data_IF_650437723636
#
_entry.id   IF_650437723636
#
_cell.length_a   1.000
_cell.length_b   1.000
_cell.length_c   1.000
_cell.angle_alpha   90.00
_cell.angle_beta   90.00
_cell.angle_gamma   90.00
#
_symmetry.space_group_name_H-M   'P 1'
#
loop_
_entity.id
_entity.type
_entity.pdbx_description
1 polymer ?
#
# COMPACT_ATOMS: atom_id res chain seq x y z
N UNK A 1 5.76 -12.77 -60.64
CA UNK A 1 6.36 -12.51 -59.21
C UNK A 1 5.48 -12.82 -58.39
N UNK A 2 5.36 -11.65 -58.02
CA UNK A 2 4.13 -11.70 -56.75
C UNK A 2 3.25 -12.79 -56.84
N UNK A 3 2.32 -12.93 -58.04
CA UNK A 3 1.34 -14.18 -57.69
C UNK A 3 2.03 -15.66 -57.63
N UNK A 4 2.92 -15.70 -57.72
CA UNK A 4 3.69 -16.90 -57.56
C UNK A 4 4.23 -16.98 -56.52
N UNK A 5 5.21 -15.79 -56.03
CA UNK A 5 5.45 -15.96 -54.52
C UNK A 5 4.41 -16.23 -53.74
N UNK A 6 3.36 -15.07 -53.34
CA UNK A 6 2.38 -15.55 -52.81
C UNK A 6 1.60 -17.17 -52.96
N UNK A 7 1.44 -17.48 -53.94
CA UNK A 7 1.46 -19.11 -53.89
C UNK A 7 2.40 -20.36 -53.26
N UNK A 8 3.73 -19.23 -53.41
CA UNK A 8 4.13 -20.74 -53.13
C UNK A 8 4.79 -20.31 -51.68
N UNK A 9 4.68 -19.23 -50.96
CA UNK A 9 4.98 -18.62 -49.65
C UNK A 9 4.02 -18.80 -48.79
N UNK A 10 2.63 -19.57 -49.53
CA UNK A 10 1.45 -19.51 -48.79
C UNK A 10 1.13 -20.53 -48.04
N UNK A 11 2.22 -21.76 -48.21
CA UNK A 11 1.39 -23.22 -47.45
C UNK A 11 2.16 -23.04 -45.63
N UNK A 12 2.38 -22.11 -45.13
CA UNK A 12 2.86 -21.35 -44.07
C UNK A 12 2.45 -20.64 -43.32
N UNK A 13 2.08 -20.69 -42.21
CA UNK A 13 1.04 -19.06 -41.51
C UNK A 13 2.64 -18.10 -41.56
N UNK A 14 2.49 -16.86 -42.83
CA UNK A 14 3.27 -16.03 -42.81
C UNK A 14 3.66 -15.43 -41.34
N UNK A 15 4.81 -15.23 -41.28
CA UNK A 15 5.55 -14.17 -39.95
C UNK A 15 5.06 -13.54 -39.37
N UNK A 16 3.85 -12.41 -40.62
CA UNK A 16 2.85 -11.37 -40.18
C UNK A 16 2.29 -12.43 -39.34
N UNK A 17 1.52 -13.38 -39.58
CA UNK A 17 0.08 -14.15 -38.98
C UNK A 17 0.95 -14.18 -37.54
N UNK A 18 2.10 -14.74 -37.04
CA UNK A 18 2.47 -15.49 -35.91
C UNK A 18 2.91 -13.39 -35.27
N UNK A 19 3.47 -12.58 -35.74
CA UNK A 19 3.43 -11.07 -35.04
C UNK A 19 2.21 -10.56 -34.79
N UNK A 20 0.82 -10.62 -35.40
CA UNK A 20 -0.75 -10.58 -35.08
C UNK A 20 -0.94 -11.27 -33.59
N UNK A 21 -0.85 -12.49 -34.28
CA UNK A 21 -1.05 -13.56 -32.97
C UNK A 21 -0.41 -13.09 -31.52
N UNK A 22 0.66 -12.58 -32.04
CA UNK A 22 1.65 -12.20 -30.49
C UNK A 22 1.34 -10.86 -30.16
N UNK A 23 0.53 -10.18 -30.91
CA UNK A 23 0.10 -8.43 -30.67
C UNK A 23 -0.99 -8.90 -29.94
N UNK A 24 -1.79 -9.50 -30.58
CA UNK A 24 -3.14 -10.13 -29.73
C UNK A 24 -3.48 -10.56 -28.40
N UNK A 25 -2.14 -11.27 -28.27
CA UNK A 25 -1.61 -12.05 -26.95
C UNK A 25 -1.34 -10.64 -26.10
N UNK A 26 -0.37 -9.78 -26.64
CA UNK A 26 -0.22 -8.70 -25.72
C UNK A 26 -1.26 -7.52 -25.41
N UNK A 27 -1.97 -7.44 -26.09
CA UNK A 27 -3.17 -6.34 -26.03
C UNK A 27 -4.20 -7.09 -24.67
N UNK A 28 -4.18 -8.84 -24.37
CA UNK A 28 -4.63 -9.05 -23.25
C UNK A 28 -4.07 -7.84 -21.28
N UNK A 29 -2.90 -7.80 -21.39
CA UNK A 29 -2.74 -7.05 -20.30
C UNK A 29 -3.61 -5.69 -20.11
N UNK A 30 -3.80 -4.77 -21.50
CA UNK A 30 -4.15 -3.76 -21.68
C UNK A 30 -5.74 -3.53 -20.64
N UNK A 31 -6.10 -4.60 -20.53
CA UNK A 31 -7.37 -3.83 -19.75
C UNK A 31 -7.11 -4.18 -18.30
N UNK A 32 -6.27 -5.11 -17.36
CA UNK A 32 -5.82 -5.03 -16.50
C UNK A 32 -4.78 -4.27 -16.21
N UNK A 33 -4.19 -3.60 -16.76
CA UNK A 33 -3.01 -2.32 -16.55
C UNK A 33 -4.49 -1.17 -16.42
N UNK A 34 -4.74 -0.78 -16.89
CA UNK A 34 -6.17 0.45 -17.12
C UNK A 34 -6.76 0.16 -15.77
N UNK A 35 -7.25 -0.84 -15.88
CA UNK A 35 -8.19 -1.08 -14.21
C UNK A 35 -7.53 -0.99 -13.38
N UNK A 36 -6.38 -1.17 -13.57
CA UNK A 36 -5.30 -1.43 -12.21
C UNK A 36 -4.95 0.17 -11.80
N UNK A 37 -5.13 0.95 -12.82
CA UNK A 37 -4.57 2.50 -12.82
C UNK A 37 -5.76 3.42 -12.65
N UNK A 38 -6.95 3.03 -13.36
CA UNK A 38 -8.10 4.19 -13.00
C UNK A 38 -9.15 3.78 -12.39
N UNK A 39 -9.56 1.83 -12.12
CA UNK A 39 -10.37 1.85 -11.50
C UNK A 39 -10.14 1.02 -9.67
N UNK A 40 -10.93 2.35 -9.39
CA UNK A 40 -10.66 1.90 -7.28
C UNK A 40 -11.13 0.75 -7.11
N UNK A 41 -12.14 -0.14 -7.42
CA UNK A 41 -12.73 -1.08 -7.68
C UNK A 41 -11.99 -2.46 -8.08
N UNK A 42 -10.94 -2.24 -8.99
CA UNK A 42 -9.97 -3.24 -9.44
C UNK A 42 -9.57 -4.28 -8.66
N UNK A 43 -9.64 -5.49 -8.74
CA UNK A 43 -8.93 -6.25 -7.65
C UNK A 43 -8.13 -7.43 -8.23
N UNK A 44 -7.13 -8.29 -7.54
CA UNK A 44 -6.24 -8.84 -7.59
C UNK A 44 -6.97 -10.14 -8.35
N UNK A 45 -8.06 -10.86 -7.75
CA UNK A 45 -8.70 -11.84 -8.41
C UNK A 45 -9.34 -11.79 -9.45
N UNK A 46 -10.36 -10.41 -9.80
CA UNK A 46 -10.49 -9.92 -10.78
C UNK A 46 -9.76 -9.65 -12.14
N UNK A 47 -8.89 -9.75 -12.07
CA UNK A 47 -7.67 -9.39 -12.95
C UNK A 47 -6.93 -10.78 -13.31
N UNK A 48 -6.55 -11.76 -12.48
CA UNK A 48 -6.51 -13.39 -12.66
C UNK A 48 -7.47 -13.82 -13.23
N UNK A 49 -8.62 -13.64 -13.32
CA UNK A 49 -9.62 -14.38 -13.65
C UNK A 49 -9.95 -13.76 -15.18
N UNK A 50 -9.89 -12.60 -15.15
CA UNK A 50 -9.83 -11.53 -16.41
C UNK A 50 -8.42 -12.28 -17.42
N UNK A 51 -7.90 -11.89 -16.92
CA UNK A 51 -6.83 -12.88 -17.71
C UNK A 51 -6.84 -14.27 -18.24
N UNK A 52 -6.86 -15.18 -17.55
CA UNK A 52 -7.37 -15.91 -17.52
C UNK A 52 -8.37 -16.60 -18.56
N UNK A 53 -9.81 -16.09 -18.25
CA UNK A 53 -10.35 -15.60 -19.25
C UNK A 53 -10.40 -15.36 -21.13
N UNK A 54 -9.95 -14.23 -20.86
CA UNK A 54 -9.22 -13.58 -21.58
C UNK A 54 -8.34 -14.56 -22.62
N UNK A 55 -7.33 -14.60 -22.31
CA UNK A 55 -6.26 -15.87 -22.77
C UNK A 55 -7.09 -16.76 -23.35
N UNK A 56 -7.43 -17.85 -22.54
CA UNK A 56 -8.32 -19.02 -22.92
C UNK A 56 -9.18 -18.70 -23.92
N UNK A 57 -9.72 -17.76 -24.33
CA UNK A 57 -10.12 -16.88 -25.20
C UNK A 57 -9.40 -16.87 -26.33
N UNK A 58 -8.43 -16.23 -26.39
CA UNK A 58 -7.82 -15.89 -27.09
C UNK A 58 -6.86 -17.16 -27.79
N UNK A 59 -6.37 -18.12 -26.74
CA UNK A 59 -5.96 -18.82 -27.17
C UNK A 59 -6.83 -20.14 -28.29
N UNK A 60 -8.02 -20.36 -27.71
CA UNK A 60 -8.88 -21.16 -28.74
C UNK A 60 -9.34 -20.50 -29.88
N UNK A 61 -9.42 -19.13 -30.40
CA UNK A 61 -9.63 -18.22 -31.32
C UNK A 61 -8.72 -18.50 -32.57
N UNK A 62 -7.11 -17.84 -31.82
CA UNK A 62 -6.26 -17.82 -32.80
C UNK A 62 -5.13 -19.30 -32.69
N UNK A 63 -4.89 -19.65 -31.34
CA UNK A 63 -3.95 -20.82 -31.31
C UNK A 63 -4.40 -21.80 -31.79
N UNK A 64 -5.84 -22.74 -31.69
CA UNK A 64 -6.25 -23.99 -32.04
C UNK A 64 -6.22 -24.13 -33.76
N UNK A 65 -6.74 -23.03 -34.62
CA UNK A 65 -6.56 -22.73 -35.78
C UNK A 65 -5.18 -23.49 -36.33
N UNK A 66 -4.54 -22.59 -35.42
CA UNK A 66 -3.06 -23.48 -36.32
C UNK A 66 -2.69 -24.44 -35.77
N UNK A 67 -2.99 -24.91 -34.66
CA UNK A 67 -2.77 -25.97 -34.62
C UNK A 67 -3.68 -27.22 -35.00
N UNK A 68 -5.10 -27.26 -36.06
CA UNK A 68 -5.48 -27.96 -36.44
C UNK A 68 -4.85 -28.05 -37.93
N UNK A 69 -4.16 -26.64 -38.22
CA UNK A 69 -3.43 -26.74 -39.49
C UNK A 69 -1.94 -27.39 -39.70
N UNK A 70 -1.75 -27.07 -38.35
CA UNK A 70 -0.53 -28.22 -38.80
C UNK A 70 -0.89 -29.44 -38.18
N UNK A 71 -1.86 -29.78 -38.38
CA UNK A 71 -2.32 -31.84 -38.26
C UNK A 71 -2.10 -31.93 -36.58
N UNK A 72 -2.27 -31.43 -35.58
CA UNK A 72 -1.97 -31.59 -34.11
C UNK A 72 -3.70 -32.11 -33.39
N UNK A 73 -4.46 -31.52 -34.39
CA UNK A 73 -5.86 -30.99 -33.94
C UNK A 73 -6.79 -31.65 -34.52
N UNK A 74 -7.76 -32.46 -34.73
CA UNK A 74 -8.85 -32.38 -35.66
C UNK A 74 -9.24 -31.58 -35.95
N UNK A 75 -9.46 -31.72 -37.54
CA UNK A 75 -10.14 -30.90 -38.44
C UNK A 75 -11.64 -30.59 -38.03
N UNK A 76 -12.36 -31.42 -37.27
CA UNK A 76 -13.70 -31.77 -36.75
C UNK A 76 -13.69 -29.95 -36.32
N UNK A 77 -12.53 -29.79 -35.24
CA UNK A 77 -12.64 -28.35 -34.16
C UNK A 77 -13.56 -27.60 -35.15
N UNK A 78 -12.88 -26.82 -36.55
CA UNK A 78 -13.25 -25.74 -37.11
C UNK A 78 -14.82 -26.07 -37.83
N UNK A 79 -14.53 -27.26 -38.34
CA UNK A 79 -16.14 -27.35 -38.62
C UNK A 79 -17.29 -27.64 -37.99
N UNK A 80 -17.65 -28.61 -37.14
CA UNK A 80 -18.60 -28.62 -36.09
C UNK A 80 -18.19 -27.99 -34.76
N UNK A 81 -17.30 -27.03 -34.40
CA UNK A 81 -16.67 -26.64 -33.31
C UNK A 81 -16.43 -27.54 -32.17
N UNK A 82 -16.18 -27.26 -30.71
CA UNK A 82 -15.35 -28.12 -29.88
C UNK A 82 -16.21 -28.88 -29.63
N UNK A 83 -16.28 -29.91 -29.73
CA UNK A 83 -17.45 -31.35 -28.98
C UNK A 83 -18.33 -31.31 -29.83
N UNK A 84 -18.61 -31.04 -30.95
CA UNK A 84 -19.75 -31.35 -31.62
C UNK A 84 -20.63 -30.00 -31.88
N UNK A 85 -20.54 -28.78 -30.75
CA UNK A 85 -20.81 -27.56 -30.58
C UNK A 85 -20.74 -26.41 -31.83
N UNK A 86 -22.31 -26.67 -33.07
CA UNK A 86 -21.73 -25.55 -33.77
C UNK A 86 -21.35 -24.01 -33.28
N UNK A 87 -21.96 -23.76 -32.29
CA UNK A 87 -21.26 -21.91 -31.48
C UNK A 87 -20.22 -21.65 -31.03
N UNK A 88 -19.65 -22.89 -30.97
CA UNK A 88 -18.08 -22.86 -29.92
C UNK A 88 -17.05 -23.18 -31.29
N UNK A 89 -17.29 -22.51 -32.50
CA UNK A 89 -16.44 -22.97 -33.80
C UNK A 89 -14.93 -21.65 -32.96
N UNK A 90 -13.87 -21.91 -33.27
CA UNK A 90 -13.53 -20.92 -33.36
C UNK A 90 -13.13 -19.69 -33.90
N UNK A 91 -13.26 -19.82 -35.32
CA UNK A 91 -13.36 -18.48 -36.00
C UNK A 91 -14.56 -17.89 -35.86
N UNK A 92 -16.09 -18.53 -35.39
CA UNK A 92 -17.08 -18.22 -35.64
C UNK A 92 -17.77 -18.39 -34.20
N UNK A 93 -17.05 -17.76 -33.51
CA UNK A 93 -17.55 -18.20 -31.69
C UNK A 93 -19.34 -17.22 -31.42
N UNK A 94 -20.07 -18.47 -31.08
CA UNK A 94 -21.51 -17.83 -30.87
C UNK A 94 -22.02 -17.32 -32.36
N UNK A 95 -21.45 -18.35 -33.42
CA UNK A 95 -22.01 -17.83 -34.49
C UNK A 95 -22.18 -16.73 -35.33
N UNK A 96 -20.98 -15.85 -34.87
CA UNK A 96 -20.57 -14.70 -35.31
C UNK A 96 -19.32 -14.67 -36.50
N UNK A 97 -19.93 -14.82 -37.61
CA UNK A 97 -18.98 -14.96 -38.69
C UNK A 97 -19.14 -13.84 -39.86
N UNK A 98 -19.17 -12.55 -39.22
CA UNK A 98 -19.07 -11.26 -39.76
C UNK A 98 -18.07 -10.04 -39.64
N UNK A 99 -16.93 -10.63 -39.25
CA UNK A 99 -15.79 -10.27 -38.49
C UNK A 99 -14.85 -10.94 -38.72
N UNK A 100 -13.54 -10.17 -39.50
CA UNK A 100 -11.88 -10.67 -39.58
C UNK A 100 -11.34 -11.80 -38.85
N UNK A 101 -11.13 -13.12 -38.80
CA UNK A 101 -10.62 -13.71 -37.69
C UNK A 101 -9.87 -13.02 -36.42
N UNK A 102 -8.49 -12.07 -36.64
CA UNK A 102 -8.22 -11.94 -36.00
C UNK A 102 -9.27 -10.48 -35.22
N UNK A 103 -9.75 -9.84 -35.74
CA UNK A 103 -11.08 -8.83 -34.74
C UNK A 103 -11.69 -9.74 -34.35
N UNK A 104 -12.52 -10.63 -34.73
CA UNK A 104 -13.49 -11.50 -33.80
C UNK A 104 -12.46 -12.34 -32.34
N UNK A 105 -11.06 -12.80 -32.92
CA UNK A 105 -10.18 -12.83 -31.52
C UNK A 105 -10.60 -12.32 -30.86
N UNK A 106 -9.53 -10.54 -31.14
CA UNK A 106 -9.59 -9.69 -30.32
C UNK A 106 -10.64 -9.53 -29.54
N UNK A 107 -11.82 -9.48 -30.34
CA UNK A 107 -13.37 -8.93 -29.64
C UNK A 107 -13.48 -9.83 -28.44
N UNK A 108 -14.18 -11.27 -28.54
CA UNK A 108 -14.03 -11.82 -27.58
C UNK A 108 -13.20 -11.89 -26.32
N UNK A 109 -11.55 -12.38 -27.19
CA UNK A 109 -10.75 -12.28 -26.10
C UNK A 109 -10.52 -11.27 -24.81
N UNK A 110 -10.93 -10.28 -25.50
CA UNK A 110 -11.10 -8.77 -24.34
C UNK A 110 -12.47 -8.40 -24.26
N UNK A 111 -13.49 -9.17 -24.53
CA UNK A 111 -14.67 -8.89 -24.07
C UNK A 111 -14.77 -9.99 -23.06
N UNK A 112 -14.00 -11.09 -22.77
CA UNK A 112 -14.34 -12.00 -21.83
C UNK A 112 -13.33 -11.61 -20.74
N UNK A 113 -12.49 -10.89 -21.27
CA UNK A 113 -11.19 -10.44 -19.98
C UNK A 113 -11.63 -9.36 -19.35
N UNK A 114 -12.31 -8.20 -20.03
CA UNK A 114 -12.50 -6.96 -19.36
C UNK A 114 -14.16 -7.56 -18.22
N UNK A 115 -15.13 -8.15 -19.26
CA UNK A 115 -16.21 -8.69 -18.47
C UNK A 115 -15.82 -9.31 -17.18
N UNK A 116 -15.17 -10.17 -16.89
CA UNK A 116 -14.94 -10.92 -16.21
C UNK A 116 -13.56 -10.33 -14.80
N UNK A 117 -12.56 -9.73 -15.57
CA UNK A 117 -12.19 -8.48 -15.09
C UNK A 117 -13.52 -7.40 -13.96
N UNK A 118 -13.82 -6.75 -14.22
CA UNK A 118 -15.68 -6.39 -14.54
C UNK A 118 -16.20 -7.10 -13.13
N UNK A 119 -16.68 -8.13 -13.47
CA UNK A 119 -17.33 -9.16 -12.75
C UNK A 119 -17.03 -8.93 -11.48
N UNK A 120 -15.96 -9.78 -11.33
CA UNK A 120 -15.49 -10.30 -10.25
C UNK A 120 -14.48 -9.06 -9.83
N UNK A 121 -14.39 -8.01 -10.37
CA UNK A 121 -14.09 -6.76 -9.53
C UNK A 121 -15.43 -6.44 -8.41
N UNK A 122 -16.33 -6.53 -9.33
CA UNK A 122 -17.73 -5.99 -8.22
C UNK A 122 -17.91 -6.94 -7.40
N UNK A 123 -18.56 -8.07 -7.65
CA UNK A 123 -18.64 -9.34 -6.88
C UNK A 123 -18.00 -9.20 -5.85
N UNK A 124 -17.00 -9.51 -6.18
CA UNK A 124 -15.51 -9.87 -4.59
C UNK A 124 -15.67 -8.40 -4.29
N UNK A 125 -16.04 -8.55 -2.75
CA UNK A 125 -15.48 -7.10 -2.23
C UNK A 125 -13.82 -7.65 -1.77
N UNK A 126 -12.64 -6.69 -2.20
CA UNK A 126 -11.26 -7.19 -1.83
C UNK A 126 -11.14 -7.85 -0.32
N UNK A 127 -11.10 -8.85 -0.67
CA UNK A 127 -11.09 -10.12 0.91
C UNK A 127 -11.27 -9.30 2.15
N UNK A 128 -11.58 -10.36 3.01
CA UNK A 128 -11.19 -9.61 4.54
C UNK A 128 -9.82 -9.80 5.11
N UNK A 129 -9.06 -10.73 4.53
CA UNK A 129 -7.58 -10.97 4.60
C UNK A 129 -6.94 -10.10 3.63
N UNK A 130 -7.00 -9.34 2.41
CA UNK A 130 -6.38 -8.46 2.19
C UNK A 130 -6.50 -7.45 2.90
N UNK A 131 -7.97 -6.79 3.69
CA UNK A 131 -7.99 -5.62 4.55
C UNK A 131 -7.54 -5.34 5.29
N UNK A 132 -7.11 -6.81 6.35
CA UNK A 132 -6.50 -6.58 7.56
C UNK A 132 -4.80 -6.61 6.96
N UNK A 133 -4.04 -7.43 6.08
CA UNK A 133 -2.56 -7.02 5.66
C UNK A 133 -2.41 -5.38 4.95
N UNK A 134 -3.59 -4.91 4.05
CA UNK A 134 -3.61 -3.90 3.33
C UNK A 134 -3.34 -2.71 4.49
N UNK A 135 -4.27 -2.76 5.71
CA UNK A 135 -4.65 -2.18 6.76
C UNK A 135 -3.14 -2.03 7.41
N UNK A 136 -2.51 -3.07 7.68
CA UNK A 136 -1.31 -2.92 8.38
C UNK A 136 0.02 -2.85 7.00
N UNK A 137 -0.30 -2.27 5.49
CA UNK A 137 0.95 -1.99 4.83
C UNK A 137 0.42 -0.32 4.29
N UNK A 138 -0.77 0.34 4.19
CA UNK A 138 -1.41 1.24 3.16
C UNK A 138 -1.60 2.40 4.55
N UNK A 139 -0.82 2.38 6.00
CA UNK A 139 -0.77 3.11 6.85
C UNK A 139 0.68 4.22 5.91
N UNK A 140 0.96 3.48 4.98
CA UNK A 140 2.80 4.51 4.22
C UNK A 140 2.55 5.50 3.35
N UNK A 141 1.32 5.14 2.46
CA UNK A 141 1.54 5.72 1.35
C UNK A 141 -0.04 6.29 0.35
N UNK A 142 -0.74 5.78 1.32
CA UNK A 142 -2.51 6.56 0.43
C UNK A 142 -2.97 7.53 1.33
N UNK A 143 -2.89 8.08 2.89
CA UNK A 143 -3.09 8.87 3.24
C UNK A 143 -2.51 9.82 3.10
N UNK A 144 -1.63 10.25 2.73
CA UNK A 144 -0.74 11.35 2.47
C UNK A 144 -1.11 11.79 1.25
N UNK A 145 -1.66 11.34 -0.60
CA UNK A 145 -2.22 11.98 -1.40
C UNK A 145 -3.57 12.52 -1.42
N UNK A 146 -4.42 11.86 0.05
CA UNK A 146 -5.62 12.52 -0.29
C UNK A 146 -6.42 13.34 1.08
N UNK A 147 -5.30 13.16 2.19
CA UNK A 147 -5.81 13.66 3.52
C UNK A 147 -5.18 15.06 3.73
N UNK A 148 -4.28 15.47 2.70
CA UNK A 148 -3.58 16.55 2.12
C UNK A 148 -4.12 17.78 2.31
N UNK A 149 -5.37 17.47 1.67
CA UNK A 149 -6.02 18.60 0.70
C UNK A 149 -7.11 18.79 1.45
N UNK A 150 -7.98 17.91 2.65
CA UNK A 150 -8.69 18.50 3.55
C UNK A 150 -9.06 18.38 5.01
N UNK A 151 -7.76 18.17 5.49
CA UNK A 151 -7.52 18.01 7.14
C UNK A 151 -6.73 19.55 7.24
N UNK A 152 -6.96 20.87 6.55
CA UNK A 152 -6.01 21.98 6.66
C UNK A 152 -6.58 22.87 7.51
N UNK A 153 -6.09 22.48 9.14
CA UNK A 153 -6.72 23.56 9.85
C UNK A 153 -8.21 23.69 10.56
N UNK A 154 -8.45 22.94 11.36
CA UNK A 154 -9.85 23.25 12.36
C UNK A 154 -9.29 23.78 13.61
N UNK A 155 -8.24 24.39 13.73
CA UNK A 155 -7.97 25.35 14.56
C UNK A 155 -6.37 25.93 14.72
N UNK A 156 -6.22 26.92 14.50
CA UNK A 156 -4.72 27.55 14.64
C UNK A 156 -4.05 27.18 15.85
N UNK A 157 -3.19 26.85 16.33
CA UNK A 157 -3.04 26.59 17.86
C UNK A 157 -2.61 28.05 18.57
N UNK A 158 -2.92 28.33 19.96
CA UNK A 158 -3.01 29.44 20.85
C UNK A 158 -1.31 29.46 21.20
N UNK A 159 -1.01 30.87 21.14
CA UNK A 159 0.38 31.42 21.85
C UNK A 159 0.77 30.42 23.18
N UNK A 160 -0.39 30.47 23.78
CA UNK A 160 -0.22 29.60 25.09
C UNK A 160 0.14 27.95 24.70
N UNK A 161 -0.46 27.64 24.23
CA UNK A 161 -0.18 26.03 23.80
C UNK A 161 1.48 26.05 23.11
N UNK A 162 2.00 27.34 22.62
CA UNK A 162 3.26 26.91 22.14
C UNK A 162 4.20 27.38 23.40
N UNK A 163 3.93 28.02 24.70
CA UNK A 163 4.33 27.88 25.75
C UNK A 163 4.32 26.83 26.50
N UNK A 164 3.25 25.88 26.45
CA UNK A 164 3.30 24.41 26.85
C UNK A 164 4.20 24.08 26.44
N UNK A 165 4.19 23.88 24.96
CA UNK A 165 5.17 22.79 24.36
C UNK A 165 6.59 22.99 24.73
N UNK A 166 6.97 24.55 24.84
CA UNK A 166 8.41 24.75 25.10
C UNK A 166 8.49 24.62 26.67
N UNK A 167 7.67 24.54 27.51
CA UNK A 167 7.75 24.20 28.94
C UNK A 167 8.25 22.91 29.15
N UNK A 168 7.89 22.11 28.37
CA UNK A 168 8.41 20.18 28.22
C UNK A 168 9.72 20.35 28.20
N UNK A 169 10.49 20.83 27.62
CA UNK A 169 12.21 20.75 27.62
C UNK A 169 13.18 21.97 28.15
N UNK A 170 12.12 23.28 27.88
CA UNK A 170 12.96 24.56 28.15
C UNK A 170 13.00 24.92 29.90
N UNK A 171 11.51 24.45 30.45
CA UNK A 171 10.99 24.97 31.88
C UNK A 171 9.91 25.90 31.70
N UNK A 172 8.84 25.54 32.40
CA UNK A 172 8.08 26.76 32.63
C UNK A 172 8.67 28.18 32.58
N UNK A 173 9.38 28.34 33.35
CA UNK A 173 9.57 29.54 33.33
C UNK A 173 10.56 30.62 32.49
N UNK A 174 11.32 29.96 31.61
CA UNK A 174 12.07 30.13 30.76
C UNK A 174 10.90 30.20 29.53
N UNK A 175 10.23 29.03 29.16
CA UNK A 175 9.22 29.17 28.11
C UNK A 175 8.39 30.66 28.65
N UNK A 176 7.37 30.63 29.73
CA UNK A 176 6.45 32.10 29.99
C UNK A 176 7.50 33.38 29.05
N UNK A 177 8.99 33.19 29.78
CA UNK A 177 9.50 34.99 30.07
C UNK A 177 9.94 34.84 28.55
N UNK A 178 10.32 33.68 27.67
CA UNK A 178 10.31 34.36 26.02
C UNK A 178 9.13 34.35 25.28
N UNK A 179 7.74 33.51 26.03
CA UNK A 179 7.02 33.61 25.33
C UNK A 179 6.18 35.45 25.70
N UNK A 180 6.95 35.62 26.91
CA UNK A 180 6.31 37.53 27.14
C UNK A 180 6.85 38.12 26.68
N UNK A 181 8.12 38.15 26.55
CA UNK A 181 9.51 38.99 25.08
C UNK A 181 8.49 38.73 23.70
N UNK A 182 7.67 37.74 23.34
CA UNK A 182 7.41 37.80 22.00
C UNK A 182 6.05 38.15 21.30
N UNK A 183 5.64 38.50 22.82
CA UNK A 183 4.12 39.38 23.08
C UNK A 183 4.39 40.84 22.94
N UNK A 184 5.33 41.36 23.75
CA UNK A 184 5.57 42.39 24.06
C UNK A 184 5.74 43.52 22.46
N UNK A 185 5.31 42.88 21.70
CA UNK A 185 6.19 43.30 20.42
C UNK A 185 4.94 43.46 19.69
N UNK A 186 3.83 42.77 19.82
CA UNK A 186 2.84 42.20 19.10
C UNK A 186 1.21 42.42 20.10
N UNK A 187 0.55 43.08 19.42
CA UNK A 187 -0.77 43.61 19.66
C UNK A 187 -1.34 42.12 18.97
N UNK A 188 -1.80 41.29 20.15
CA UNK A 188 -2.31 40.25 19.83
C UNK A 188 -4.44 40.16 20.12
N UNK A 189 -5.22 39.88 19.12
CA UNK A 189 -6.30 40.32 20.03
C UNK A 189 -6.67 39.15 20.87
N UNK A 190 -7.71 39.48 21.79
CA UNK A 190 -8.04 39.12 23.20
C UNK A 190 -8.43 37.70 23.32
N UNK A 191 -8.41 37.31 22.11
CA UNK A 191 -8.64 35.86 21.69
C UNK A 191 -7.49 34.87 21.70
N UNK A 192 -6.68 35.12 21.63
CA UNK A 192 -5.31 33.90 21.53
C UNK A 192 -5.60 33.25 20.03
N UNK A 193 -5.73 33.50 18.95
CA UNK A 193 -5.89 33.20 17.84
C UNK A 193 -4.98 33.80 17.12
N UNK A 194 -4.16 32.85 16.17
CA UNK A 194 -2.82 33.37 15.59
C UNK A 194 -3.35 33.59 14.37
N UNK A 195 -3.08 34.64 13.44
CA UNK A 195 -3.99 34.65 12.22
C UNK A 195 -2.27 33.61 11.26
N UNK A 196 -2.83 33.07 9.53
CA UNK A 196 -2.07 32.06 9.03
C UNK A 196 -0.13 32.34 9.23
N UNK A 197 -0.23 34.29 9.18
CA UNK A 197 0.97 34.62 9.05
C UNK A 197 1.62 34.81 10.31
N UNK A 198 1.11 34.69 11.39
CA UNK A 198 1.65 34.93 12.38
C UNK A 198 1.71 33.23 13.29
N UNK A 199 1.13 32.26 12.60
CA UNK A 199 1.24 30.74 13.05
C UNK A 199 2.71 30.68 12.57
N UNK A 200 2.87 31.07 11.15
CA UNK A 200 4.48 30.89 10.60
C UNK A 200 5.40 31.29 11.59
N UNK A 201 5.53 32.61 12.13
CA UNK A 201 5.91 33.49 13.20
C UNK A 201 6.36 32.57 14.15
N UNK A 202 5.44 32.14 14.94
CA UNK A 202 5.29 31.49 16.28
C UNK A 202 5.80 30.12 16.00
N UNK A 203 5.61 29.38 14.95
CA UNK A 203 7.24 28.23 14.73
C UNK A 203 8.30 28.52 14.56
N UNK A 204 8.34 29.12 13.69
CA UNK A 204 10.33 29.41 14.30
C UNK A 204 10.44 30.18 15.34
N UNK A 205 10.34 31.25 15.88
CA UNK A 205 10.27 31.32 17.30
C UNK A 205 10.50 30.59 18.41
N UNK A 206 9.57 29.33 18.34
CA UNK A 206 9.64 28.21 18.75
C UNK A 206 10.65 27.57 18.79
N UNK A 207 10.94 27.29 17.18
CA UNK A 207 11.44 25.90 17.31
C UNK A 207 13.38 27.23 17.74
N UNK A 208 13.50 27.79 17.12
CA UNK A 208 14.74 28.49 18.28
C UNK A 208 14.68 28.94 18.83
N UNK A 209 13.68 28.88 19.97
CA UNK A 209 13.95 28.91 21.55
C UNK A 209 14.27 27.24 22.28
N UNK A 210 13.50 26.04 21.16
CA UNK A 210 13.79 25.50 21.82
C UNK A 210 15.24 24.64 21.29
N UNK A 211 15.67 25.34 20.55
CA UNK A 211 16.89 24.70 19.37
C UNK A 211 18.40 24.97 20.63
N UNK A 212 18.20 26.11 21.34
CA UNK A 212 19.22 26.34 22.42
C UNK A 212 19.01 25.58 23.60
N UNK A 213 17.97 24.45 23.80
CA UNK A 213 18.04 23.30 24.98
C UNK A 213 18.40 21.95 24.40
N UNK A 214 17.62 21.49 23.05
CA UNK A 214 17.66 20.62 22.51
C UNK A 214 18.15 20.50 21.11
N UNK A 215 18.84 21.44 20.53
CA UNK A 215 19.61 21.63 19.16
C UNK A 215 18.47 21.92 18.08
N UNK A 216 18.71 22.60 17.24
CA UNK A 216 17.96 22.86 16.13
C UNK A 216 17.49 21.91 15.33
N UNK A 217 17.59 20.82 14.86
CA UNK A 217 17.14 19.71 14.20
C UNK A 217 16.19 18.83 14.60
N UNK A 218 16.42 18.26 16.37
CA UNK A 218 15.58 18.07 16.97
C UNK A 218 14.14 19.13 17.39
N UNK A 219 14.80 20.25 17.67
CA UNK A 219 13.25 21.42 17.76
C UNK A 219 12.80 21.25 16.58
N UNK A 220 12.99 21.45 15.49
CA UNK A 220 12.03 21.58 14.51
C UNK A 220 11.46 19.92 14.29
N UNK A 221 11.90 19.31 14.40
CA UNK A 221 10.89 17.88 14.17
C UNK A 221 9.41 18.16 15.30
N UNK A 222 10.52 18.21 16.41
CA UNK A 222 8.99 18.55 18.02
C UNK A 222 7.97 19.50 17.75
N UNK A 223 8.41 20.47 16.73
CA UNK A 223 7.37 21.63 16.85
C UNK A 223 6.25 21.21 15.40
N UNK A 224 7.26 20.57 14.27
CA UNK A 224 6.29 20.37 13.10
C UNK A 224 5.48 19.38 13.40
N UNK A 225 5.65 18.20 14.18
CA UNK A 225 4.99 17.10 14.77
C UNK A 225 3.74 17.37 15.96
N UNK A 226 4.33 18.53 16.43
CA UNK A 226 3.16 19.28 17.01
C UNK A 226 1.95 19.78 16.78
N UNK A 227 2.23 20.91 15.58
CA UNK A 227 1.71 21.08 14.74
C UNK A 227 1.08 19.85 13.25
N UNK A 228 1.41 19.23 13.55
CA UNK A 228 0.66 17.84 12.48
C UNK A 228 0.03 17.10 13.38
N UNK A 229 0.45 16.98 14.59
CA UNK A 229 -0.90 15.90 15.46
C UNK A 229 -2.41 16.66 15.70
N UNK A 230 -2.09 17.98 15.82
CA UNK A 230 -3.26 18.94 15.88
C UNK A 230 -4.46 18.63 15.14
N UNK A 231 -4.30 17.78 13.75
CA UNK A 231 -5.20 17.63 12.70
C UNK A 231 -5.70 16.04 12.49
N UNK A 232 -5.42 15.18 13.65
CA UNK A 232 -5.14 14.03 14.00
C UNK A 232 -5.46 13.78 15.28
N UNK A 233 -7.54 13.17 15.48
CA UNK A 233 -7.71 12.85 16.99
C UNK A 233 -6.59 11.47 17.62
N UNK A 234 -5.88 12.14 18.33
CA UNK A 234 -4.66 11.49 18.92
C UNK A 234 -4.22 11.90 20.25
N UNK A 235 -5.06 12.29 21.12
CA UNK A 235 -5.15 12.07 22.41
C UNK A 235 -4.87 10.37 23.07
N UNK A 236 -3.89 10.78 23.95
CA UNK A 236 -3.33 9.22 24.33
C UNK A 236 -1.89 8.71 23.46
N UNK A 237 -0.96 9.42 23.13
CA UNK A 237 0.49 8.75 22.66
C UNK A 237 1.52 9.71 23.49
N UNK A 238 1.26 10.24 24.00
CA UNK A 238 1.84 11.70 25.03
C UNK A 238 2.70 11.11 26.30
N UNK A 239 2.31 9.97 26.83
CA UNK A 239 2.82 9.83 27.61
C UNK A 239 3.88 8.41 28.26
N UNK A 240 3.89 7.72 26.65
CA UNK A 240 5.01 6.84 26.77
C UNK A 240 6.53 7.47 26.99
N UNK A 241 7.03 9.01 26.55
CA UNK A 241 8.45 9.11 26.00
C UNK A 241 8.88 10.05 27.35
N UNK A 242 7.59 11.04 28.61
CA UNK A 242 7.90 11.51 29.38
C UNK A 242 7.81 10.46 30.90
N UNK A 243 7.91 9.13 30.89
CA UNK A 243 8.83 8.33 31.82
C UNK A 243 10.11 7.95 31.71
N UNK A 244 10.56 7.76 30.58
CA UNK A 244 11.63 7.47 30.32
C UNK A 244 12.81 8.35 30.91
N UNK A 245 12.68 9.87 30.53
CA UNK A 245 13.78 10.49 30.83
C UNK A 245 13.77 10.65 32.49
N UNK A 246 13.01 9.99 33.24
CA UNK A 246 12.90 9.92 34.80
C UNK A 246 14.07 9.24 35.81
N UNK A 247 14.06 7.77 34.54
CA UNK A 247 14.48 6.85 35.04
C UNK A 247 16.50 6.14 35.25
N UNK A 248 17.15 7.88 34.86
CA UNK A 248 18.26 7.76 35.19
C UNK A 248 19.24 7.74 36.36
N UNK A 249 17.78 7.63 37.58
CA UNK A 249 18.26 7.47 39.08
C UNK A 249 18.15 5.83 39.40
N UNK A 250 17.71 4.56 39.07
CA UNK A 250 17.07 3.64 39.11
C UNK A 250 17.87 2.40 38.54
N UNK A 251 19.02 2.95 38.18
CA UNK A 251 20.01 1.76 37.69
C UNK A 251 21.10 1.34 38.65
N UNK A 252 20.86 1.83 39.62
CA UNK A 252 21.67 0.95 40.86
C UNK A 252 21.11 -0.29 40.86
N UNK A 253 20.10 -0.63 41.34
CA UNK A 253 20.14 -1.83 42.31
C UNK A 253 19.88 -3.51 41.08
N UNK A 254 19.73 -3.29 39.83
CA UNK A 254 19.38 -3.92 38.92
C UNK A 254 20.57 -4.88 38.33
N UNK A 255 22.24 -4.19 39.06
CA UNK A 255 23.55 -5.10 39.05
C UNK A 255 23.62 -6.12 39.42
N UNK A 256 23.05 -6.52 41.01
CA UNK A 256 23.26 -7.57 41.69
C UNK A 256 22.16 -8.66 41.17
N UNK A 257 21.38 -8.75 40.72
CA UNK A 257 20.59 -9.58 40.20
C UNK A 257 20.99 -10.48 38.75
N UNK A 258 21.58 -9.39 37.94
CA UNK A 258 22.12 -9.83 36.48
C UNK A 258 23.49 -10.70 36.91
N UNK A 259 24.40 -10.23 37.67
CA UNK A 259 25.28 -10.76 38.16
C UNK A 259 25.13 -12.44 38.92
N UNK A 260 24.43 -12.51 39.73
CA UNK A 260 23.47 -13.70 40.51
C UNK A 260 22.76 -14.85 39.36
N UNK A 261 22.22 -14.21 38.31
CA UNK A 261 21.97 -15.10 37.22
C UNK A 261 22.64 -15.64 36.25
N UNK A 262 23.96 -15.16 36.66
CA UNK A 262 24.88 -15.76 35.28
C UNK A 262 25.98 -16.51 36.36
N UNK A 263 25.77 -16.14 37.34
CA UNK A 263 26.84 -16.71 38.07
C UNK A 263 26.09 -18.40 38.34
N UNK A 264 24.65 -18.36 38.33
CA UNK A 264 24.15 -19.63 38.47
C UNK A 264 24.04 -20.48 37.23
N UNK A 265 24.27 -19.78 35.92
CA UNK A 265 23.86 -20.23 34.79
C UNK A 265 25.94 -21.09 34.06
N UNK A 266 26.50 -20.55 34.89
CA UNK A 266 27.59 -20.89 34.53
C UNK A 266 28.36 -22.32 35.65
N UNK A 267 27.67 -22.22 36.82
CA UNK A 267 27.86 -23.69 37.41
C UNK A 267 27.57 -25.22 37.11
N UNK A 268 27.08 -24.99 35.83
CA UNK A 268 27.51 -26.39 35.08
C UNK A 268 25.57 -27.14 35.48
N UNK A 269 25.00 -26.82 36.44
CA UNK A 269 23.78 -27.64 37.29
C UNK A 269 22.64 -27.88 36.52
N UNK A 270 22.17 -29.30 36.37
CA UNK A 270 20.96 -30.07 35.67
C UNK A 270 20.12 -29.12 36.05
N UNK A 271 19.30 -28.98 34.91
CA UNK A 271 18.36 -28.39 33.92
C UNK A 271 17.26 -28.67 34.90
N UNK A 272 16.93 -30.23 35.93
CA UNK A 272 15.93 -30.08 37.05
C UNK A 272 15.82 -29.18 38.18
N UNK A 273 17.32 -29.51 38.59
CA UNK A 273 17.01 -29.07 39.74
C UNK A 273 16.88 -27.21 39.39
N UNK A 274 17.22 -26.25 38.98
CA UNK A 274 16.50 -25.10 38.28
C UNK A 274 14.71 -25.15 38.50
N UNK A 275 14.20 -26.26 38.00
CA UNK A 275 12.50 -26.41 37.47
C UNK A 275 12.03 -26.74 39.34
N UNK A 276 13.07 -27.87 39.61
CA UNK A 276 12.60 -27.67 41.37
C UNK A 276 12.57 -26.72 42.40
N UNK A 277 13.65 -25.79 42.11
CA UNK A 277 14.22 -25.08 42.96
C UNK A 277 12.97 -23.54 42.36
N UNK A 278 12.38 -23.36 41.24
CA UNK A 278 11.14 -22.30 41.17
C UNK A 278 10.18 -23.10 41.46
N UNK A 279 9.62 -23.92 41.26
CA UNK A 279 8.49 -25.03 41.99
C UNK A 279 8.47 -24.71 43.61
N UNK A 280 9.36 -24.46 44.02
CA UNK A 280 9.34 -24.72 45.61
C UNK A 280 9.13 -22.92 45.78
N UNK A 281 9.67 -22.28 45.70
CA UNK A 281 9.19 -20.68 45.28
C UNK A 281 7.64 -20.36 45.59
N UNK A 282 7.65 -21.07 43.94
CA UNK A 282 5.89 -20.67 43.67
C UNK A 282 5.21 -21.97 45.15
N UNK A 283 6.07 -22.27 45.74
CA UNK A 283 5.23 -23.14 46.80
C UNK A 283 4.68 -22.28 47.96
N UNK A 284 5.41 -21.40 48.27
CA UNK A 284 5.57 -20.77 49.60
C UNK A 284 5.03 -18.90 49.90
N UNK A 285 4.62 -18.99 48.35
CA UNK A 285 3.17 -17.96 48.24
C UNK A 285 2.06 -18.56 48.50
#
# INVERSE_FOLDING_TARGET
>A
VSYLFYRLVSDGPTLVNIGLISFVAASQFAPVLLGGLFWRRANLKGAAAGLTCGALVWFFTLVVPELVRAGWVDEGVLSRGLFGWSWLRPQALFGLEALPWLAHALFWSLLFNIGALAVLSLLTEAGAHERDQAEKFRGTFAETAAAEKQKRFSRAPTVMEFAGLMAKFIGRQKAHEAVAGYLENKEIDERGSLAETELTQMRRFAERTMAGSVGAAPARIIVDNYLSSRGSTMEDVLDIFGSVTISRKAGREQLGVLHEATRIVASGADLQAIFSGILELLRQQ
#
